data_IF_111926325108
#
_entry.id   IF_111926325108
#
_cell.length_a   1.000
_cell.length_b   1.000
_cell.length_c   1.000
_cell.angle_alpha   90.00
_cell.angle_beta   90.00
_cell.angle_gamma   90.00
#
_symmetry.space_group_name_H-M   'P 1'
#
loop_
_entity.id
_entity.type
_entity.pdbx_description
1 polymer ?
#
# COMPACT_ATOMS: atom_id res chain seq x y z
N UNK A 1 11.63 -9.81 16.61
CA UNK A 1 11.46 -9.48 15.44
C UNK A 1 12.66 -9.26 13.96
N UNK A 2 14.06 -9.21 14.04
CA UNK A 2 15.08 -8.79 13.33
C UNK A 2 15.45 -10.02 12.77
N UNK A 3 15.72 -11.03 13.19
CA UNK A 3 16.34 -12.38 12.77
C UNK A 3 15.70 -13.06 11.79
N UNK A 4 13.99 -13.16 11.60
CA UNK A 4 13.48 -13.82 10.18
C UNK A 4 13.48 -12.78 8.97
N UNK A 5 13.65 -11.36 9.01
CA UNK A 5 13.70 -10.65 7.86
C UNK A 5 15.29 -11.17 7.63
N UNK A 6 16.24 -11.49 8.03
CA UNK A 6 17.59 -11.51 8.03
C UNK A 6 17.69 -12.66 7.24
N UNK A 7 17.23 -13.74 7.17
CA UNK A 7 17.56 -14.94 6.86
C UNK A 7 17.05 -15.36 5.38
N UNK A 8 15.74 -14.60 5.29
CA UNK A 8 15.17 -14.24 3.72
C UNK A 8 16.07 -13.60 2.78
N UNK A 9 16.85 -12.82 3.48
CA UNK A 9 18.02 -11.91 2.47
C UNK A 9 19.38 -12.20 2.49
N UNK A 10 20.15 -13.59 3.15
CA UNK A 10 20.92 -14.25 3.73
C UNK A 10 21.81 -14.08 1.56
N UNK A 11 23.10 -13.42 1.59
CA UNK A 11 23.37 -13.63 0.20
C UNK A 11 24.42 -14.28 0.30
N UNK A 12 24.78 -15.64 0.66
CA UNK A 12 24.93 -17.25 0.71
C UNK A 12 24.37 -17.67 -0.56
N UNK A 13 24.72 -17.47 -2.28
CA UNK A 13 24.65 -18.06 -3.52
C UNK A 13 24.05 -17.13 -4.46
N UNK A 14 23.36 -16.30 -4.03
CA UNK A 14 22.65 -15.37 -5.33
C UNK A 14 23.61 -14.53 -6.35
N UNK A 15 24.30 -15.45 -7.36
CA UNK A 15 25.16 -14.76 -8.26
C UNK A 15 24.12 -13.85 -9.07
N UNK A 16 22.53 -13.75 -8.88
CA UNK A 16 21.52 -12.94 -9.84
C UNK A 16 20.89 -12.12 -9.05
N UNK A 17 20.45 -10.99 -9.59
CA UNK A 17 19.88 -10.33 -8.62
C UNK A 17 18.17 -9.76 -9.12
N UNK A 18 17.67 -10.54 -7.92
CA UNK A 18 16.06 -10.84 -8.13
C UNK A 18 15.50 -9.64 -7.10
N UNK A 19 14.52 -8.31 -8.21
CA UNK A 19 14.91 -7.51 -7.45
C UNK A 19 13.43 -7.39 -7.06
N UNK A 20 12.16 -8.34 -7.07
CA UNK A 20 10.95 -8.70 -6.15
C UNK A 20 10.92 -9.83 -4.94
N UNK A 21 12.57 -10.06 -4.86
CA UNK A 21 12.55 -10.93 -3.85
C UNK A 21 12.07 -10.62 -2.36
N UNK A 22 11.41 -11.60 -2.10
CA UNK A 22 10.73 -11.34 -0.57
C UNK A 22 9.59 -10.20 -0.95
N UNK A 23 9.42 -9.63 -1.61
CA UNK A 23 7.91 -8.89 -1.90
C UNK A 23 7.44 -9.38 -3.14
N UNK A 24 7.52 -10.36 -3.41
CA UNK A 24 6.44 -10.79 -4.36
C UNK A 24 5.93 -12.57 -3.93
N UNK A 25 4.67 -12.52 -4.23
CA UNK A 25 3.53 -13.09 -3.83
C UNK A 25 2.68 -14.35 -5.14
N UNK A 26 2.25 -15.22 -4.78
CA UNK A 26 1.41 -16.04 -5.71
C UNK A 26 0.15 -15.23 -6.28
N UNK A 27 -0.89 -14.91 -7.07
CA UNK A 27 -1.95 -14.78 -7.35
C UNK A 27 -2.97 -15.67 -7.29
N UNK A 28 -2.40 -16.81 -7.36
CA UNK A 28 -3.38 -18.10 -7.03
C UNK A 28 -3.64 -18.76 -5.92
N UNK A 29 -2.62 -18.32 -5.18
CA UNK A 29 -2.96 -19.19 -4.06
C UNK A 29 -2.06 -18.38 -2.68
N UNK A 30 -1.97 -16.91 -2.94
CA UNK A 30 -1.62 -16.02 -1.90
C UNK A 30 -0.33 -16.91 -1.07
N UNK A 31 0.52 -17.79 -1.46
CA UNK A 31 1.81 -17.82 -0.83
C UNK A 31 2.94 -16.76 -1.27
N UNK A 32 4.20 -16.64 -0.49
CA UNK A 32 5.38 -16.10 -1.55
C UNK A 32 6.12 -16.60 -2.53
N UNK A 33 6.49 -16.33 -3.43
CA UNK A 33 6.89 -16.64 -4.64
C UNK A 33 8.69 -16.39 -3.83
N UNK A 34 9.48 -17.75 -4.79
CA UNK A 34 11.26 -17.72 -4.39
C UNK A 34 11.84 -17.63 -5.67
N UNK A 35 13.00 -17.16 -5.37
CA UNK A 35 13.78 -17.42 -6.43
C UNK A 35 14.64 -18.88 -6.94
N UNK A 36 14.01 -19.03 -8.18
CA UNK A 36 14.26 -20.55 -8.59
C UNK A 36 15.35 -20.52 -9.66
N UNK A 37 16.23 -21.37 -10.34
CA UNK A 37 17.03 -21.07 -11.32
C UNK A 37 17.41 -22.49 -12.03
N UNK A 38 17.25 -22.58 -12.94
CA UNK A 38 17.57 -23.85 -14.15
C UNK A 38 18.54 -23.83 -14.73
N UNK A 39 19.56 -24.99 -14.51
CA UNK A 39 20.58 -24.54 -15.86
C UNK A 39 19.98 -25.71 -17.22
N UNK A 40 20.11 -25.42 -17.82
CA UNK A 40 20.06 -25.65 -19.59
C UNK A 40 21.42 -26.25 -19.86
N UNK A 41 21.70 -27.66 -19.65
CA UNK A 41 23.32 -28.17 -20.15
C UNK A 41 23.24 -27.61 -21.67
N UNK A 42 24.09 -27.60 -22.13
CA UNK A 42 24.20 -27.61 -24.10
C UNK A 42 25.36 -28.19 -24.24
N UNK A 43 24.85 -29.08 -25.57
CA UNK A 43 25.93 -30.02 -25.97
C UNK A 43 27.46 -29.46 -26.64
N UNK A 44 27.82 -28.32 -26.93
CA UNK A 44 28.96 -28.23 -27.36
C UNK A 44 28.88 -26.18 -26.55
N UNK A 45 28.93 -25.33 -25.64
CA UNK A 45 29.54 -24.20 -25.35
C UNK A 45 29.06 -24.34 -23.73
N UNK A 46 29.22 -22.93 -23.19
CA UNK A 46 29.14 -23.21 -21.58
C UNK A 46 27.51 -23.24 -21.21
N UNK A 47 27.17 -24.08 -20.65
CA UNK A 47 26.06 -24.14 -19.95
C UNK A 47 24.74 -22.89 -19.52
N UNK A 48 23.25 -22.78 -19.89
CA UNK A 48 22.91 -21.48 -20.00
C UNK A 48 21.71 -21.84 -18.40
N UNK A 49 21.71 -20.67 -17.65
CA UNK A 49 21.28 -20.41 -16.32
C UNK A 49 20.16 -19.57 -16.81
N UNK A 50 18.89 -20.27 -16.48
CA UNK A 50 17.75 -19.04 -16.46
C UNK A 50 17.20 -19.04 -15.21
N UNK A 51 16.53 -17.73 -15.13
CA UNK A 51 16.18 -17.09 -13.75
C UNK A 51 14.86 -16.89 -13.57
N UNK A 52 13.76 -17.73 -12.64
CA UNK A 52 12.43 -17.55 -12.43
C UNK A 52 12.21 -17.17 -11.07
N UNK A 53 11.14 -16.46 -10.91
CA UNK A 53 9.81 -16.56 -9.58
C UNK A 53 9.26 -17.58 -9.81
N UNK A 54 9.02 -18.58 -8.50
CA UNK A 54 8.54 -19.77 -8.67
C UNK A 54 7.61 -19.55 -7.11
N UNK A 55 6.65 -20.37 -7.27
CA UNK A 55 5.39 -20.27 -6.28
C UNK A 55 6.43 -21.35 -4.99
N UNK A 56 6.36 -21.28 -3.54
CA UNK A 56 6.45 -22.28 -3.01
C UNK A 56 5.90 -23.31 -2.66
N UNK A 57 4.25 -23.22 -3.41
CA UNK A 57 3.90 -24.05 -2.74
C UNK A 57 3.87 -25.34 -4.03
N UNK A 58 4.42 -24.59 -5.57
CA UNK A 58 4.86 -25.70 -6.21
C UNK A 58 5.87 -25.98 -6.17
N UNK A 59 7.10 -26.05 -5.16
CA UNK A 59 8.70 -26.17 -5.44
C UNK A 59 8.27 -27.24 -3.97
N UNK A 60 7.48 -27.38 -3.34
CA UNK A 60 7.41 -28.32 -1.84
C UNK A 60 6.00 -28.48 -1.62
N UNK A 61 5.47 -29.64 -1.55
CA UNK A 61 4.18 -30.47 -1.29
C UNK A 61 4.03 -29.75 0.49
N UNK A 62 5.20 -29.45 0.94
CA UNK A 62 4.86 -28.87 2.86
C UNK A 62 4.09 -27.34 2.78
N UNK A 63 4.34 -26.82 1.47
CA UNK A 63 3.57 -25.28 1.71
C UNK A 63 2.06 -25.79 0.58
N UNK A 64 1.98 -26.35 -0.19
CA UNK A 64 1.21 -26.83 -1.09
C UNK A 64 -0.43 -26.80 0.08
N UNK A 65 -1.57 -25.97 -0.58
CA UNK A 65 -3.00 -25.83 0.14
C UNK A 65 -3.78 -26.83 -0.66
N UNK A 66 -4.32 -27.31 0.81
CA UNK A 66 -5.12 -28.78 0.09
C UNK A 66 -4.29 -29.19 -0.37
N UNK A 67 -3.32 -29.94 0.46
CA UNK A 67 -2.91 -30.89 -0.18
C UNK A 67 -1.77 -30.88 -2.09
N UNK A 68 -2.55 -30.03 -2.91
CA UNK A 68 -2.33 -29.81 -3.95
C UNK A 68 -1.42 -28.64 -4.21
N UNK A 69 -0.29 -28.88 -5.03
CA UNK A 69 0.89 -27.81 -5.92
C UNK A 69 0.17 -26.79 -6.52
N UNK A 70 0.38 -26.16 -6.26
CA UNK A 70 0.11 -24.50 -7.67
C UNK A 70 0.57 -24.87 -8.61
N UNK A 71 -0.72 -24.20 -9.51
CA UNK A 71 -0.59 -24.63 -10.65
C UNK A 71 0.13 -23.29 -11.65
N UNK A 72 0.35 -22.36 -10.72
CA UNK A 72 1.58 -21.27 -11.30
C UNK A 72 2.44 -21.58 -11.69
N UNK A 73 2.28 -20.96 -13.13
CA UNK A 73 4.28 -21.26 -14.04
C UNK A 73 5.08 -20.45 -13.54
N UNK A 74 5.99 -21.27 -13.32
CA UNK A 74 7.53 -20.28 -12.92
C UNK A 74 7.56 -18.93 -14.57
N UNK A 75 7.74 -17.84 -13.75
CA UNK A 75 7.91 -16.54 -14.42
C UNK A 75 9.05 -15.90 -14.62
N UNK A 76 9.40 -15.51 -15.63
CA UNK A 76 10.64 -15.29 -16.11
C UNK A 76 10.73 -14.10 -15.11
N UNK A 77 12.56 -13.47 -14.59
CA UNK A 77 12.67 -12.87 -13.85
C UNK A 77 12.78 -11.06 -14.10
N UNK A 78 13.78 -11.50 -15.70
CA UNK A 78 13.90 -10.03 -16.10
C UNK A 78 12.49 -9.53 -17.16
N UNK A 79 11.45 -10.36 -17.29
CA UNK A 79 10.41 -9.85 -17.54
C UNK A 79 9.31 -9.82 -16.29
N UNK A 80 9.31 -10.15 -15.81
CA UNK A 80 8.52 -9.68 -14.21
C UNK A 80 9.45 -8.85 -13.74
N UNK A 81 10.57 -8.36 -13.52
CA UNK A 81 10.88 -7.41 -12.67
C UNK A 81 11.21 -6.00 -13.64
N UNK A 82 10.87 -6.30 -15.09
CA UNK A 82 11.18 -4.79 -16.13
C UNK A 82 9.57 -4.74 -15.60
N UNK A 83 8.55 -5.36 -16.03
CA UNK A 83 7.36 -4.64 -16.41
C UNK A 83 6.46 -4.32 -14.87
N UNK A 84 7.14 -4.92 -14.03
CA UNK A 84 6.35 -4.45 -12.17
C UNK A 84 7.33 -3.10 -12.48
N UNK A 85 8.66 -2.89 -12.39
CA UNK A 85 9.68 -1.62 -12.62
C UNK A 85 8.85 -0.42 -13.15
N UNK A 86 8.69 -0.75 -14.56
CA UNK A 86 7.70 0.20 -15.57
C UNK A 86 6.68 0.68 -15.75
N UNK A 87 5.92 0.14 -14.46
CA UNK A 87 4.54 -0.09 -13.84
C UNK A 87 4.57 1.27 -12.76
N UNK A 88 5.76 1.01 -12.18
CA UNK A 88 6.08 1.83 -10.30
C UNK A 88 6.48 3.33 -11.53
N UNK A 89 7.40 3.29 -12.75
CA UNK A 89 7.55 4.66 -12.87
C UNK A 89 6.49 4.91 -13.61
N UNK A 90 5.58 4.44 -14.56
CA UNK A 90 4.47 5.25 -15.48
C UNK A 90 4.17 5.95 -14.38
N UNK A 91 3.12 4.76 -13.15
CA UNK A 91 2.34 5.67 -12.06
C UNK A 91 3.21 6.93 -11.25
N UNK A 92 4.33 6.94 -11.12
CA UNK A 92 5.39 7.83 -10.76
C UNK A 92 5.39 9.21 -11.41
N UNK A 93 5.40 9.08 -12.76
CA UNK A 93 5.05 9.98 -13.84
C UNK A 93 3.46 11.01 -13.66
N UNK A 94 3.10 9.68 -12.93
CA UNK A 94 1.79 10.69 -13.33
C UNK A 94 1.51 10.97 -11.63
N UNK A 95 1.68 12.08 -10.91
CA UNK A 95 1.59 12.04 -9.82
C UNK A 95 0.04 11.90 -8.86
N UNK A 96 -1.05 12.27 -9.63
CA UNK A 96 -2.40 12.09 -9.60
C UNK A 96 -2.30 10.51 -9.11
N UNK A 97 -2.46 9.82 -9.89
CA UNK A 97 -2.58 8.65 -10.04
C UNK A 97 -1.34 7.86 -8.81
N UNK A 98 -0.13 8.24 -8.49
CA UNK A 98 0.43 7.59 -7.57
C UNK A 98 -0.14 7.99 -6.19
N UNK A 99 -0.88 8.77 -6.18
CA UNK A 99 -1.56 9.56 -4.93
C UNK A 99 -2.46 8.59 -4.97
N UNK A 100 -3.57 8.51 -5.52
CA UNK A 100 -4.70 7.83 -5.55
C UNK A 100 -4.29 5.87 -5.42
N UNK A 101 -3.18 5.58 -6.14
CA UNK A 101 -2.98 4.16 -5.93
C UNK A 101 -2.09 3.92 -4.43
N UNK A 102 -1.40 4.86 -3.94
CA UNK A 102 -0.78 4.73 -2.24
C UNK A 102 -1.45 5.38 -1.24
N UNK A 103 -2.33 6.06 -1.52
CA UNK A 103 -3.41 6.78 -0.87
C UNK A 103 -5.26 5.91 -0.32
N UNK A 104 -5.36 5.53 -1.78
CA UNK A 104 -7.16 4.98 -1.74
C UNK A 104 -7.65 3.81 -0.70
N UNK A 105 -6.92 2.78 -0.62
CA UNK A 105 -6.86 1.70 0.31
C UNK A 105 -6.85 2.00 1.66
N UNK A 106 -5.76 3.31 2.11
CA UNK A 106 -5.22 3.72 3.50
C UNK A 106 -6.54 4.40 3.94
N UNK A 107 -7.23 5.17 3.45
CA UNK A 107 -7.98 6.42 4.00
C UNK A 107 -9.25 5.70 5.27
N UNK A 108 -9.44 4.56 5.22
CA UNK A 108 -11.01 4.22 5.93
C UNK A 108 -10.80 4.19 7.21
N UNK A 109 -9.57 3.96 7.57
CA UNK A 109 -9.44 4.06 9.44
C UNK A 109 -10.30 5.47 9.96
N UNK A 110 -8.88 6.79 9.35
CA UNK A 110 -10.04 7.98 9.61
C UNK A 110 -10.80 8.91 9.15
N UNK A 111 -10.56 8.54 7.85
CA UNK A 111 -11.91 9.16 6.62
C UNK A 111 -13.12 9.61 7.41
N UNK A 112 -13.51 8.00 7.54
CA UNK A 112 -14.61 7.87 7.73
C UNK A 112 -15.20 8.59 9.23
N UNK A 113 -14.15 8.91 10.29
CA UNK A 113 -14.52 9.72 11.17
C UNK A 113 -14.33 11.08 11.13
N UNK A 114 -13.14 11.16 10.51
CA UNK A 114 -13.34 12.51 10.03
C UNK A 114 -14.29 13.41 8.96
N UNK A 115 -15.23 12.62 8.13
CA UNK A 115 -16.16 12.80 7.22
C UNK A 115 -17.21 13.34 8.11
N UNK A 116 -17.28 11.98 9.40
CA UNK A 116 -18.81 11.92 10.43
C UNK A 116 -18.59 13.66 11.09
N UNK A 117 -17.25 13.81 11.87
CA UNK A 117 -17.18 14.93 12.91
C UNK A 117 -17.40 16.03 11.63
N UNK A 118 -16.82 16.52 10.52
CA UNK A 118 -17.17 17.46 9.58
C UNK A 118 -18.72 17.81 9.69
N UNK A 119 -19.62 16.47 9.09
CA UNK A 119 -20.90 16.80 9.06
C UNK A 119 -21.44 17.26 10.20
N UNK A 120 -21.22 16.97 11.81
CA UNK A 120 -21.68 17.67 12.78
C UNK A 120 -21.19 18.49 13.04
N UNK A 121 -20.10 18.89 12.92
CA UNK A 121 -19.66 20.52 12.73
C UNK A 121 -20.85 21.76 11.84
N UNK A 122 -21.10 20.85 11.21
CA UNK A 122 -22.00 21.63 9.99
C UNK A 122 -23.40 21.78 10.51
N UNK A 123 -23.70 20.78 11.19
CA UNK A 123 -25.23 20.96 12.20
C UNK A 123 -25.10 21.76 13.31
N UNK A 124 -24.41 21.42 14.01
CA UNK A 124 -23.82 22.50 15.40
C UNK A 124 -23.82 24.27 14.46
N UNK A 125 -23.12 24.59 13.80
CA UNK A 125 -23.20 25.60 13.22
C UNK A 125 -24.51 26.00 12.41
N UNK A 126 -25.39 25.41 11.82
CA UNK A 126 -26.78 25.57 11.70
C UNK A 126 -27.99 25.67 12.86
N UNK A 127 -27.94 25.25 13.74
CA UNK A 127 -28.16 25.10 15.34
C UNK A 127 -27.77 26.64 15.75
N UNK A 128 -26.32 27.09 15.85
CA UNK A 128 -25.63 28.15 16.21
C UNK A 128 -26.59 28.96 15.87
N UNK A 129 -27.04 29.41 14.28
CA UNK A 129 -27.47 30.41 13.69
C UNK A 129 -28.72 30.61 13.64
N UNK A 130 -29.70 28.94 14.29
CA UNK A 130 -31.26 29.09 14.09
C UNK A 130 -31.46 29.73 15.75
N UNK A 131 -30.37 29.23 16.50
CA UNK A 131 -30.28 30.34 17.88
C UNK A 131 -29.97 31.34 17.89
N UNK A 132 -28.94 31.71 17.16
CA UNK A 132 -29.03 33.76 17.08
C UNK A 132 -30.54 34.53 16.61
N UNK A 133 -30.90 33.51 15.29
CA UNK A 133 -32.23 33.67 14.69
C UNK A 133 -33.71 34.00 15.93
N UNK A 134 -33.92 32.84 16.39
CA UNK A 134 -34.60 32.91 17.56
C UNK A 134 -34.46 34.15 18.63
N UNK A 135 -33.49 34.26 18.95
CA UNK A 135 -33.30 35.43 20.12
C UNK A 135 -33.54 36.87 19.46
N UNK A 136 -32.95 37.31 17.92
CA UNK A 136 -33.68 38.08 17.23
C UNK A 136 -34.89 38.22 16.91
N UNK A 137 -35.41 37.08 17.02
CA UNK A 137 -37.07 37.03 16.80
C UNK A 137 -37.66 37.61 17.94
N UNK A 138 -36.89 37.42 19.37
CA UNK A 138 -38.00 37.71 20.37
C UNK A 138 -38.79 36.47 20.72
N UNK A 139 -38.19 34.81 20.02
CA UNK A 139 -38.79 33.75 20.91
C UNK A 139 -38.42 33.15 21.68
N UNK A 140 -36.57 33.23 21.90
CA UNK A 140 -36.16 32.72 23.08
C UNK A 140 -35.44 34.00 24.00
N UNK A 141 -35.32 33.63 25.40
CA UNK A 141 -34.86 34.99 26.41
C UNK A 141 -33.29 34.56 25.99
N UNK A 142 -32.37 35.84 26.44
CA UNK A 142 -31.31 35.95 26.33
C UNK A 142 -30.63 34.85 27.34
N UNK A 143 -31.04 34.43 28.22
CA UNK A 143 -30.25 33.67 29.01
C UNK A 143 -30.60 32.00 28.99
N UNK A 144 -31.92 31.79 28.22
CA UNK A 144 -31.56 30.57 27.03
C UNK A 144 -31.05 30.33 25.94
N UNK A 145 -30.57 31.69 24.90
CA UNK A 145 -29.79 31.98 24.13
C UNK A 145 -28.35 31.77 24.47
N UNK A 146 -28.08 32.46 25.68
CA UNK A 146 -26.38 32.62 25.89
C UNK A 146 -26.15 30.99 26.56
N UNK A 147 -27.06 30.49 27.01
CA UNK A 147 -26.52 28.85 27.33
C UNK A 147 -26.75 27.72 26.36
N UNK A 148 -27.38 27.79 25.31
CA UNK A 148 -27.53 26.83 24.31
C UNK A 148 -26.10 27.40 22.97
N UNK A 149 -25.68 28.93 23.20
CA UNK A 149 -24.48 29.39 22.41
C UNK A 149 -23.65 28.86 22.94
N UNK A 150 -23.08 28.73 24.59
CA UNK A 150 -22.07 28.27 25.35
C UNK A 150 -21.97 26.79 25.00
N UNK A 151 -23.28 26.04 25.02
CA UNK A 151 -23.03 25.09 24.63
C UNK A 151 -22.29 24.29 23.69
N UNK A 152 -23.16 25.06 22.61
CA UNK A 152 -22.70 24.88 21.11
C UNK A 152 -21.34 24.96 20.76
N UNK A 153 -20.76 26.11 21.28
CA UNK A 153 -19.24 26.67 21.41
C UNK A 153 -18.49 25.78 21.96
N UNK A 154 -18.59 25.20 23.03
CA UNK A 154 -17.79 24.20 23.63
C UNK A 154 -17.91 22.78 22.95
N UNK A 155 -18.84 22.43 22.48
CA UNK A 155 -18.92 20.98 21.24
C UNK A 155 -17.86 21.01 20.18
N UNK A 156 -18.53 22.59 19.36
CA UNK A 156 -17.68 22.87 18.22
C UNK A 156 -15.64 22.98 18.51
N UNK A 157 -15.45 23.41 19.72
CA UNK A 157 -14.17 23.50 20.14
C UNK A 157 -13.54 22.18 20.44
N UNK A 158 -14.52 21.14 20.82
CA UNK A 158 -13.85 19.88 21.27
C UNK A 158 -13.96 19.23 19.43
N UNK A 159 -14.68 19.00 19.10
CA UNK A 159 -14.47 18.86 17.26
C UNK A 159 -13.55 19.47 17.01
N UNK A 160 -13.56 20.65 17.20
CA UNK A 160 -12.24 21.02 16.18
C UNK A 160 -10.59 20.43 15.95
N UNK A 161 -10.93 20.65 18.19
CA UNK A 161 -8.97 20.15 18.39
C UNK A 161 -9.07 18.48 18.01
N UNK A 162 -10.17 17.39 18.26
CA UNK A 162 -10.56 16.61 17.73
C UNK A 162 -10.38 15.79 16.36
N UNK A 163 -10.94 17.13 15.54
CA UNK A 163 -10.33 17.28 14.02
C UNK A 163 -9.18 17.41 13.38
N UNK A 164 -8.72 18.53 14.36
CA UNK A 164 -6.90 18.54 13.96
C UNK A 164 -6.03 17.55 14.19
N UNK A 165 -6.15 16.94 15.63
CA UNK A 165 -5.63 15.47 15.89
C UNK A 165 -5.72 14.68 15.09
N UNK A 166 -6.86 14.04 14.86
CA UNK A 166 -7.10 13.19 13.67
C UNK A 166 -6.73 13.81 12.26
N UNK A 167 -6.58 14.76 12.06
CA UNK A 167 -6.13 14.81 10.68
C UNK A 167 -4.23 14.72 10.92
N UNK A 168 -3.92 15.42 11.41
CA UNK A 168 -2.18 15.26 12.14
C UNK A 168 -1.99 13.91 12.00
N UNK A 169 -2.74 13.08 12.65
CA UNK A 169 -2.36 11.31 12.65
C UNK A 169 -2.95 10.90 11.51
N UNK A 170 -3.46 11.21 10.94
CA UNK A 170 -3.77 10.40 9.31
C UNK A 170 -2.55 11.40 8.50
N UNK A 171 -1.96 12.02 8.29
CA UNK A 171 -1.24 12.76 7.83
C UNK A 171 0.17 11.66 8.26
N UNK A 172 0.57 11.91 9.36
CA UNK A 172 1.54 11.27 10.32
C UNK A 172 1.79 9.47 9.24
N UNK A 173 0.32 8.62 9.83
CA UNK A 173 0.37 7.61 9.02
C UNK A 173 0.58 7.42 7.30
N UNK A 174 -0.17 8.77 6.91
CA UNK A 174 0.18 8.66 4.98
C UNK A 174 1.06 9.20 4.78
N UNK A 175 2.22 9.85 5.54
CA UNK A 175 3.82 10.53 5.16
C UNK A 175 4.20 8.89 4.75
N UNK A 176 4.26 9.18 3.11
CA UNK A 176 4.82 8.63 2.64
C UNK A 176 6.13 9.07 2.49
N UNK A 177 7.20 8.02 2.72
CA UNK A 177 8.64 7.97 2.96
C UNK A 177 9.19 8.05 1.31
N UNK A 178 8.76 8.10 0.51
CA UNK A 178 9.02 8.45 -0.72
C UNK A 178 7.93 9.41 -2.18
N UNK A 179 9.08 10.32 -2.42
CA UNK A 179 8.13 11.20 -3.12
C UNK A 179 8.30 10.10 -4.68
N UNK A 180 7.52 11.15 -5.88
CA UNK A 180 7.85 10.18 -7.26
C UNK A 180 8.84 10.27 -7.53
N UNK A 181 9.72 11.84 -7.35
CA UNK A 181 11.18 11.73 -7.70
C UNK A 181 12.41 10.83 -7.16
N UNK A 182 11.72 9.66 -6.24
CA UNK A 182 12.98 9.43 -5.86
C UNK A 182 12.68 7.93 -6.68
N UNK A 183 11.06 7.54 -6.91
CA UNK A 183 11.05 6.43 -8.47
C UNK A 183 11.94 6.62 -9.26
N UNK A 184 12.01 8.00 -9.86
CA UNK A 184 12.76 8.16 -11.28
C UNK A 184 14.39 8.40 -11.17
N UNK A 185 14.92 8.89 -9.77
CA UNK A 185 16.10 8.89 -9.62
C UNK A 185 16.89 7.27 -9.20
N UNK A 186 16.12 6.36 -9.00
CA UNK A 186 16.48 4.91 -8.64
C UNK A 186 16.63 4.25 -10.05
N UNK A 187 18.25 4.31 -10.47
CA UNK A 187 18.53 3.83 -11.83
C UNK A 187 19.46 2.62 -11.40
N UNK A 188 19.98 2.21 -10.19
CA UNK A 188 20.97 1.01 -10.00
C UNK A 188 19.93 -0.17 -9.18
N UNK A 189 20.10 -1.35 -9.25
CA UNK A 189 19.44 -2.52 -8.23
C UNK A 189 19.53 -1.71 -7.25
N UNK A 190 20.32 -1.62 -6.49
CA UNK A 190 20.53 -1.44 -4.73
C UNK A 190 19.06 0.13 -4.53
N UNK A 191 18.91 1.06 -5.45
CA UNK A 191 18.11 2.02 -5.32
C UNK A 191 16.97 1.59 -5.49
N UNK A 192 16.60 0.81 -6.69
CA UNK A 192 15.19 0.36 -7.11
C UNK A 192 14.84 -0.62 -6.10
N UNK A 193 15.76 -1.57 -5.52
CA UNK A 193 14.91 -2.09 -4.66
C UNK A 193 14.77 -1.55 -3.02
N UNK A 194 15.53 -0.56 -2.66
CA UNK A 194 15.39 0.54 -1.15
C UNK A 194 13.86 1.02 -1.32
N UNK A 195 13.83 1.58 -2.43
CA UNK A 195 12.71 2.34 -2.67
C UNK A 195 11.20 1.15 -2.85
N UNK A 196 11.15 -0.13 -3.52
CA UNK A 196 10.25 -0.82 -3.31
C UNK A 196 10.19 -1.66 -1.86
N UNK A 197 11.26 -1.86 -1.24
CA UNK A 197 10.92 -2.44 0.36
C UNK A 197 10.14 -0.91 1.07
N UNK A 198 10.34 -0.07 0.88
CA UNK A 198 9.23 0.85 1.38
C UNK A 198 8.39 0.97 1.05
N UNK A 199 7.98 0.51 0.23
CA UNK A 199 6.20 0.52 -0.25
C UNK A 199 6.04 -0.37 0.40
N UNK A 200 4.33 -0.07 0.96
CA UNK A 200 3.54 -0.66 1.78
C UNK A 200 2.71 -1.63 1.18
N UNK A 201 2.84 -1.98 0.19
CA UNK A 201 2.35 -3.09 -1.20
C UNK A 201 2.73 -4.43 -1.09
N UNK A 202 2.68 -5.48 -1.37
CA UNK A 202 3.48 -6.91 -1.77
C UNK A 202 2.85 -6.87 -3.30
N UNK A 203 3.58 -7.33 -4.04
CA UNK A 203 3.52 -7.27 -5.31
C UNK A 203 2.39 -8.87 -5.52
N UNK A 204 1.49 -9.33 -6.26
CA UNK A 204 1.39 -10.71 -6.74
C UNK A 204 1.12 -10.72 -8.09
N UNK A 205 1.58 -12.49 -8.31
CA UNK A 205 1.95 -12.15 -9.94
C UNK A 205 1.27 -13.79 -10.00
N UNK A 206 0.39 -14.07 -11.52
CA UNK A 206 0.31 -15.21 -12.11
C UNK A 206 0.62 -15.37 -13.10
N UNK A 207 0.92 -17.13 -13.24
CA UNK A 207 1.16 -17.48 -15.05
C UNK A 207 0.30 -18.21 -14.97
N UNK A 208 -0.60 -18.79 -15.93
CA UNK A 208 -0.89 -19.60 -16.12
C UNK A 208 -1.00 -19.96 -17.46
N UNK A 209 -0.77 -19.21 -18.57
CA UNK A 209 -0.85 -19.40 -20.25
C UNK A 209 0.51 -18.94 -20.43
N UNK A 210 1.05 -18.39 -21.74
CA UNK A 210 2.04 -17.99 -22.17
C UNK A 210 2.24 -16.67 -21.20
N UNK A 211 1.29 -15.52 -21.35
CA UNK A 211 1.24 -14.03 -20.65
C UNK A 211 1.52 -14.38 -18.84
N UNK A 212 1.83 -13.50 -18.38
CA UNK A 212 1.81 -13.45 -16.53
C UNK A 212 1.04 -12.17 -16.64
N UNK A 213 0.64 -12.17 -15.17
CA UNK A 213 -0.54 -11.21 -14.49
C UNK A 213 -0.10 -10.43 -13.15
N UNK A 214 -0.05 -9.07 -12.91
CA UNK A 214 0.57 -8.54 -11.78
C UNK A 214 0.08 -7.86 -11.01
N UNK A 215 -0.31 -7.96 -9.81
CA UNK A 215 -0.64 -6.15 -9.11
C UNK A 215 -0.54 -6.29 -8.09
N UNK A 216 -0.26 -4.78 -7.49
CA UNK A 216 -0.48 -4.96 -5.83
C UNK A 216 -1.06 -5.05 -4.93
N UNK A 217 -0.89 -5.55 -3.92
CA UNK A 217 -2.24 -5.25 -2.59
C UNK A 217 -1.15 -5.44 -1.30
N UNK A 218 -1.97 -4.95 -0.46
CA UNK A 218 -1.35 -4.51 0.80
C UNK A 218 -0.83 -5.57 2.08
#
# INVERSE_FOLDING_TARGET
MQIQKNKKLAKRNNKHRYLLRGLLYCALCGRSMTAYARTSKRKTGDDVIYYYYSCISKESSSYALNGTPCTCRRIPVDDLDSAVWEFIISIAKNNSQLKDYLYSKNNLTYSKEISYLNNLQLELKKKQMNTMRWYHENTIDYETAEKALKNINSELETIHTTLSELTISQEKENQLVLSPADFLKAKTFKEKRNVLTKLPYRVYAARQEEHFEFFFER
#
